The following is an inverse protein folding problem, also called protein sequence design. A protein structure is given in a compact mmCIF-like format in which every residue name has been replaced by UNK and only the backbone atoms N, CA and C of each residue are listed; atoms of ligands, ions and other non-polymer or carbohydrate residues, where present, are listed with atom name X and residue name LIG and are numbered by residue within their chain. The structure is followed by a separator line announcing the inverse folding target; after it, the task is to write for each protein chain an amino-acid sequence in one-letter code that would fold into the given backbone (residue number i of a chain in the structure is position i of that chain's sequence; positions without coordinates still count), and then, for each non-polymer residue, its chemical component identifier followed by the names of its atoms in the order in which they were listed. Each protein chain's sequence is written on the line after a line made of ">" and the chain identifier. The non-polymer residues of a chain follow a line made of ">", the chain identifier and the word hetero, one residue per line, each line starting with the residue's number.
data_IF_732755248870
#
_entry.id   IF_732755248870
#
_cell.length_a   1.000
_cell.length_b   1.000
_cell.length_c   1.000
_cell.angle_alpha   90.00
_cell.angle_beta   90.00
_cell.angle_gamma   90.00
#
_symmetry.space_group_name_H-M   'P 1'
#
loop_
_entity.id
_entity.type
_entity.pdbx_description
1 polymer ?
#
# COMPACT_ATOMS: atom_id res chain seq x y z
N UNK A 1 22.66 -13.56 73.95
CA UNK A 1 22.27 -12.86 72.47
C UNK A 1 22.08 -14.24 71.17
N UNK A 2 20.59 -14.00 70.78
CA UNK A 2 19.90 -14.49 69.98
C UNK A 2 20.43 -14.74 68.55
N UNK A 3 20.39 -16.31 67.87
CA UNK A 3 20.89 -16.35 66.32
C UNK A 3 19.34 -16.78 65.94
N UNK A 4 19.02 -16.08 65.01
CA UNK A 4 17.64 -16.20 64.26
C UNK A 4 18.06 -16.99 63.03
N UNK A 5 17.15 -18.14 63.02
CA UNK A 5 16.80 -18.71 62.11
C UNK A 5 16.27 -18.13 60.82
N UNK A 6 16.61 -18.38 59.65
CA UNK A 6 15.44 -17.90 58.82
C UNK A 6 15.51 -19.01 57.70
N UNK A 7 14.53 -19.25 57.61
CA UNK A 7 13.61 -19.97 56.76
C UNK A 7 13.29 -19.54 55.70
N UNK A 8 13.81 -20.65 54.32
CA UNK A 8 13.69 -19.88 53.00
C UNK A 8 12.59 -20.58 52.71
N UNK A 9 11.18 -19.84 51.69
CA UNK A 9 9.94 -20.35 51.66
C UNK A 9 10.32 -19.92 50.19
N UNK A 10 10.19 -21.38 49.47
CA UNK A 10 10.22 -21.40 48.12
C UNK A 10 8.55 -21.24 47.66
N UNK A 11 8.45 -20.15 47.17
CA UNK A 11 7.60 -19.80 46.41
C UNK A 11 7.42 -20.68 45.00
N UNK A 12 6.60 -21.37 44.64
CA UNK A 12 7.19 -22.46 43.39
C UNK A 12 5.45 -21.52 42.42
N UNK A 13 6.35 -20.87 41.25
CA UNK A 13 5.91 -19.72 40.25
C UNK A 13 5.19 -21.24 39.50
N UNK A 14 3.69 -21.30 39.71
CA UNK A 14 2.96 -22.30 38.29
C UNK A 14 3.07 -20.78 37.20
N UNK A 15 3.83 -21.17 36.26
CA UNK A 15 3.85 -21.02 34.96
C UNK A 15 2.48 -21.74 34.28
N UNK A 16 1.42 -21.21 34.26
CA UNK A 16 0.35 -21.39 33.27
C UNK A 16 0.81 -21.13 31.62
N UNK A 17 1.16 -22.18 31.34
CA UNK A 17 1.33 -21.99 29.67
C UNK A 17 0.10 -21.78 28.90
N UNK A 18 0.00 -21.01 28.47
CA UNK A 18 -1.47 -20.80 27.41
C UNK A 18 -2.10 -21.71 26.50
N UNK A 19 -2.70 -23.00 26.66
CA UNK A 19 -2.91 -23.87 25.57
C UNK A 19 -3.89 -23.30 24.41
N UNK A 20 -2.52 -23.24 23.60
CA UNK A 20 -2.93 -22.44 22.10
C UNK A 20 -4.46 -23.47 21.84
N UNK A 21 -4.96 -23.56 22.11
CA UNK A 21 -6.23 -24.30 21.40
C UNK A 21 -6.33 -24.00 20.17
N UNK A 22 -5.81 -24.53 19.14
CA UNK A 22 -5.30 -24.86 17.93
C UNK A 22 -7.16 -25.29 17.19
N UNK A 23 -8.07 -24.62 16.39
CA UNK A 23 -9.56 -24.83 15.88
C UNK A 23 -8.82 -26.03 14.87
N UNK A 24 -10.05 -27.06 15.30
CA UNK A 24 -10.18 -27.79 14.20
C UNK A 24 -9.58 -27.96 12.35
N UNK A 25 -8.99 -28.40 12.13
CA UNK A 25 -8.80 -28.10 10.69
C UNK A 25 -10.75 -28.39 9.97
N UNK A 26 -10.82 -27.24 9.26
CA UNK A 26 -12.08 -26.85 8.54
C UNK A 26 -11.96 -27.46 7.15
N UNK A 27 -13.05 -28.52 6.98
CA UNK A 27 -13.04 -29.55 5.59
C UNK A 27 -14.22 -28.43 4.87
N UNK A 28 -13.53 -28.00 3.57
CA UNK A 28 -14.54 -27.36 2.93
C UNK A 28 -15.11 -27.74 1.59
N UNK A 29 -14.17 -28.99 1.14
CA UNK A 29 -14.32 -30.06 0.04
C UNK A 29 -14.32 -31.35 0.81
N UNK A 30 -14.91 -32.26 0.75
CA UNK A 30 -14.44 -33.34 1.21
C UNK A 30 -14.72 -34.40 0.29
N UNK A 31 -13.82 -35.11 -0.33
CA UNK A 31 -13.60 -36.37 -1.99
C UNK A 31 -14.55 -35.76 -3.32
N UNK A 32 -14.78 -34.20 -3.28
CA UNK A 32 -14.71 -33.65 -4.44
C UNK A 32 -16.61 -32.97 -4.14
N UNK A 33 -16.87 -33.27 -3.14
CA UNK A 33 -18.14 -32.56 -2.78
C UNK A 33 -18.45 -32.20 -1.55
N UNK A 34 -18.80 -31.23 -1.72
CA UNK A 34 -19.39 -30.00 -0.79
C UNK A 34 -20.73 -29.08 -0.53
N UNK A 35 -21.16 -29.46 0.80
CA UNK A 35 -22.24 -28.68 1.18
C UNK A 35 -22.54 -26.64 1.39
N UNK A 36 -21.18 -26.64 0.93
CA UNK A 36 -20.23 -25.51 1.35
C UNK A 36 -21.05 -24.45 0.51
N UNK A 37 -21.24 -22.92 0.90
CA UNK A 37 -21.64 -21.56 -0.13
C UNK A 37 -20.59 -20.83 -0.31
N UNK A 38 -20.23 -20.02 -0.62
CA UNK A 38 -19.53 -18.74 -0.85
C UNK A 38 -20.66 -17.76 -0.59
N UNK A 39 -21.01 -17.03 0.37
CA UNK A 39 -21.45 -15.74 1.02
C UNK A 39 -21.17 -14.36 0.42
N UNK A 40 -21.54 -13.65 -0.86
CA UNK A 40 -21.22 -12.14 -1.38
C UNK A 40 -22.51 -11.79 -0.98
N UNK A 41 -22.24 -10.78 -0.10
CA UNK A 41 -23.36 -9.62 0.22
C UNK A 41 -23.69 -8.80 -1.26
N UNK A 42 -25.51 -8.30 -1.21
CA UNK A 42 -25.83 -7.74 -2.13
C UNK A 42 -25.10 -6.51 -2.62
N UNK A 43 -24.83 -5.73 -1.09
CA UNK A 43 -23.85 -4.42 -1.01
C UNK A 43 -22.49 -4.73 -0.93
N UNK A 44 -21.86 -5.65 -1.45
CA UNK A 44 -20.50 -6.25 -1.29
C UNK A 44 -20.16 -5.22 -2.66
N UNK A 45 -18.43 -4.53 -1.92
CA UNK A 45 -17.81 -3.96 -3.16
C UNK A 45 -17.82 -4.26 -4.32
N UNK A 46 -17.42 -3.93 -5.63
CA UNK A 46 -17.08 -4.18 -6.79
C UNK A 46 -15.67 -5.86 -6.41
N UNK A 47 -14.68 -5.25 -5.67
CA UNK A 47 -13.33 -5.81 -5.74
C UNK A 47 -13.82 -7.18 -4.62
N UNK A 48 -15.13 -7.30 -3.93
CA UNK A 48 -15.14 -7.99 -2.79
C UNK A 48 -16.39 -9.22 -3.82
N UNK A 49 -17.02 -8.82 -4.58
CA UNK A 49 -17.82 -9.43 -5.56
C UNK A 49 -17.08 -10.22 -6.53
N UNK A 50 -15.98 -9.97 -7.04
CA UNK A 50 -14.91 -10.42 -7.73
C UNK A 50 -13.84 -11.08 -6.88
N UNK A 51 -13.86 -11.13 -5.64
CA UNK A 51 -13.01 -11.72 -4.65
C UNK A 51 -14.27 -13.55 -4.91
N UNK A 52 -15.50 -13.17 -4.55
CA UNK A 52 -15.95 -14.31 -4.36
C UNK A 52 -16.08 -15.03 -5.77
N UNK A 53 -16.27 -14.34 -6.39
CA UNK A 53 -16.29 -15.34 -8.30
C UNK A 53 -14.72 -16.14 -8.38
N UNK A 54 -13.52 -15.30 -8.11
CA UNK A 54 -12.50 -16.00 -7.89
C UNK A 54 -12.27 -16.88 -7.06
N UNK A 55 -12.74 -17.05 -5.94
CA UNK A 55 -12.72 -17.79 -4.84
C UNK A 55 -13.42 -19.11 -5.35
N UNK A 56 -14.68 -19.07 -5.90
CA UNK A 56 -15.16 -20.26 -6.73
C UNK A 56 -14.37 -20.98 -7.47
N UNK A 57 -13.72 -19.99 -8.48
CA UNK A 57 -13.43 -20.69 -9.79
C UNK A 57 -12.14 -21.90 -9.00
N UNK A 58 -11.29 -20.98 -8.71
CA UNK A 58 -9.66 -21.65 -8.06
C UNK A 58 -10.31 -22.95 -6.95
N UNK A 59 -11.36 -22.67 -6.56
CA UNK A 59 -12.03 -23.88 -5.46
C UNK A 59 -12.52 -24.99 -6.22
N UNK A 60 -13.08 -24.53 -7.20
CA UNK A 60 -13.86 -25.47 -8.32
C UNK A 60 -12.36 -25.81 -9.15
N UNK A 61 -11.66 -25.45 -9.51
CA UNK A 61 -10.30 -25.78 -10.18
C UNK A 61 -9.59 -27.08 -9.51
N UNK A 62 -9.30 -25.97 -7.93
CA UNK A 62 -8.35 -27.42 -7.00
C UNK A 62 -9.27 -28.80 -7.27
N UNK A 63 -10.82 -28.61 -6.55
CA UNK A 63 -11.23 -29.81 -6.46
C UNK A 63 -11.91 -30.62 -7.56
N UNK A 64 -12.62 -29.79 -8.39
CA UNK A 64 -13.61 -30.12 -8.85
C UNK A 64 -14.71 -29.99 -8.54
N UNK A 65 -15.25 -29.81 -7.37
CA UNK A 65 -16.10 -28.81 -6.62
C UNK A 65 -16.98 -27.50 -7.02
N UNK A 66 -17.90 -27.58 -7.49
CA UNK A 66 -18.07 -25.87 -7.62
C UNK A 66 -19.00 -25.73 -5.85
N UNK A 67 -18.69 -24.54 -5.46
CA UNK A 67 -19.20 -24.08 -4.03
C UNK A 67 -20.20 -23.00 -4.89
N UNK A 68 -21.53 -22.98 -4.70
CA UNK A 68 -22.65 -22.09 -4.92
C UNK A 68 -22.24 -20.93 -4.70
N UNK A 69 -21.94 -19.48 -5.41
CA UNK A 69 -22.51 -17.75 -4.90
C UNK A 69 -23.70 -18.12 -4.57
N UNK A 70 -23.45 -17.36 -3.26
CA UNK A 70 -25.46 -16.90 -2.53
C UNK A 70 -24.78 -15.51 -2.23
N UNK A 71 -26.25 -14.70 -1.97
CA UNK A 71 -26.60 -13.48 -1.69
C UNK A 71 -27.46 -13.12 -0.86
N UNK A 72 -28.35 -14.37 0.04
CA UNK A 72 -29.42 -14.39 0.58
C UNK A 72 -28.29 -15.13 2.06
N UNK A 73 -28.64 -14.61 3.52
CA UNK A 73 -27.42 -14.80 4.58
C UNK A 73 -28.31 -16.10 5.16
N UNK A 74 -27.75 -17.41 4.74
CA UNK A 74 -28.49 -18.40 5.21
C UNK A 74 -28.01 -19.00 6.58
N UNK A 75 -28.78 -19.40 7.40
CA UNK A 75 -28.51 -19.28 8.85
C UNK A 75 -28.04 -20.30 9.20
N UNK A 76 -27.12 -21.34 8.40
CA UNK A 76 -26.26 -22.72 8.56
C UNK A 76 -24.76 -22.24 8.57
N UNK A 77 -24.22 -23.65 9.42
CA UNK A 77 -22.80 -23.39 9.82
C UNK A 77 -21.96 -23.55 8.91
N UNK A 78 -22.20 -23.87 7.26
CA UNK A 78 -20.95 -24.12 6.69
C UNK A 78 -21.28 -23.12 5.58
N UNK A 79 -20.59 -21.88 5.46
CA UNK A 79 -20.62 -20.64 4.77
C UNK A 79 -19.39 -19.81 4.56
N UNK A 80 -18.53 -19.65 3.54
CA UNK A 80 -17.56 -19.00 3.36
C UNK A 80 -17.58 -17.71 2.99
N UNK A 81 -17.91 -16.51 4.41
CA UNK A 81 -18.29 -15.38 3.87
C UNK A 81 -16.57 -14.56 3.32
N UNK A 82 -17.70 -13.81 2.44
CA UNK A 82 -15.90 -13.15 1.58
C UNK A 82 -16.93 -11.57 1.38
N UNK A 83 -15.82 -10.62 2.57
CA UNK A 83 -15.75 -9.81 3.29
C UNK A 83 -16.67 -9.54 4.65
N UNK A 84 -16.93 -8.21 5.03
CA UNK A 84 -17.34 -8.23 6.40
C UNK A 84 -18.82 -7.73 6.37
N UNK A 85 -18.85 -7.37 5.05
CA UNK A 85 -21.19 -7.07 4.87
C UNK A 85 -21.95 -8.45 5.23
N UNK A 86 -22.46 -7.99 6.31
CA UNK A 86 -23.92 -9.33 6.91
C UNK A 86 -23.06 -10.70 7.23
N UNK A 87 -21.40 -10.51 8.10
CA UNK A 87 -21.23 -11.77 8.08
C UNK A 87 -21.72 -11.58 9.99
N UNK A 88 -22.04 -12.93 10.22
CA UNK A 88 -22.97 -12.92 11.06
C UNK A 88 -21.63 -12.74 12.71
N UNK A 89 -21.99 -11.94 13.86
CA UNK A 89 -20.94 -11.82 15.19
C UNK A 89 -20.33 -13.30 15.55
N UNK A 90 -20.63 -14.59 15.22
CA UNK A 90 -20.21 -15.81 15.54
C UNK A 90 -19.31 -16.18 14.61
N UNK A 91 -19.20 -15.27 13.73
CA UNK A 91 -17.41 -15.51 12.95
C UNK A 91 -16.73 -14.08 12.99
N UNK A 92 -17.21 -13.42 13.05
CA UNK A 92 -16.86 -11.79 13.26
C UNK A 92 -15.92 -11.83 14.51
N UNK A 93 -16.58 -12.60 15.66
CA UNK A 93 -16.09 -12.31 16.54
C UNK A 93 -15.67 -10.61 17.33
N UNK A 94 -14.62 -10.28 17.74
CA UNK A 94 -14.14 -9.32 18.20
C UNK A 94 -13.42 -8.04 17.55
N UNK A 95 -13.57 -8.75 16.02
CA UNK A 95 -13.22 -8.03 14.89
C UNK A 95 -13.37 -6.66 14.61
N UNK A 96 -12.69 -5.30 14.20
CA UNK A 96 -13.72 -4.09 14.29
C UNK A 96 -13.30 -4.09 12.71
N UNK A 97 -13.87 -4.02 11.82
CA UNK A 97 -13.93 -3.55 10.30
C UNK A 97 -13.37 -2.66 10.02
N UNK A 98 -13.74 -1.66 10.57
CA UNK A 98 -12.92 -0.27 10.60
C UNK A 98 -11.80 0.41 10.51
N UNK A 99 -11.14 -1.16 11.60
CA UNK A 99 -9.79 -0.47 11.93
C UNK A 99 -8.65 -1.71 10.80
N UNK A 100 -9.08 -1.99 10.21
CA UNK A 100 -8.42 -2.55 8.73
C UNK A 100 -7.88 -1.65 8.15
N UNK A 101 -6.61 -1.95 7.61
CA UNK A 101 -5.86 -0.84 6.86
C UNK A 101 -6.50 -2.01 5.46
N UNK A 102 -7.03 -0.78 3.92
CA UNK A 102 -7.22 -0.60 3.50
C UNK A 102 -6.61 -1.95 2.25
N UNK A 103 -5.37 -2.70 2.72
CA UNK A 103 -5.18 -4.19 2.47
C UNK A 103 -4.70 -5.01 3.24
N UNK A 104 -4.95 -4.99 4.33
CA UNK A 104 -5.30 -5.70 5.67
C UNK A 104 -6.37 -6.46 5.37
N UNK A 105 -6.13 -7.73 5.85
CA UNK A 105 -7.23 -8.94 5.69
C UNK A 105 -7.11 -10.04 6.68
N UNK A 106 -7.79 -10.81 7.36
CA UNK A 106 -8.10 -11.79 8.16
C UNK A 106 -8.90 -13.05 7.37
N UNK A 107 -8.45 -14.27 7.81
CA UNK A 107 -8.84 -15.38 7.43
C UNK A 107 -9.17 -15.97 8.90
N UNK A 108 -10.85 -16.32 9.09
CA UNK A 108 -10.96 -16.48 10.45
C UNK A 108 -12.31 -17.43 10.46
N UNK A 109 -12.02 -18.64 11.39
CA UNK A 109 -13.06 -19.85 11.61
C UNK A 109 -13.77 -19.90 13.00
N UNK A 110 -15.19 -20.02 12.47
CA UNK A 110 -16.08 -19.86 14.02
C UNK A 110 -17.29 -21.05 13.61
N UNK A 111 -16.48 -22.06 14.25
CA UNK A 111 -17.37 -23.21 13.65
C UNK A 111 -16.94 -23.79 12.43
N UNK A 112 -18.16 -24.34 11.56
CA UNK A 112 -18.11 -24.49 10.07
C UNK A 112 -18.00 -23.39 9.46
N UNK A 113 -18.51 -22.04 9.98
CA UNK A 113 -18.24 -20.67 9.29
C UNK A 113 -16.52 -19.93 9.50
N UNK A 114 -16.68 -19.74 7.66
CA UNK A 114 -15.42 -18.89 7.41
C UNK A 114 -15.45 -17.71 6.90
N UNK A 115 -14.87 -17.14 7.39
CA UNK A 115 -14.85 -15.56 6.94
C UNK A 115 -13.44 -15.20 6.16
N UNK A 116 -13.60 -14.29 5.21
CA UNK A 116 -12.50 -13.96 4.21
C UNK A 116 -12.80 -12.55 4.55
N UNK A 117 -12.26 -11.77 4.69
CA UNK A 117 -12.69 -10.12 4.99
C UNK A 117 -11.29 -9.39 5.16
N UNK A 118 -11.16 -7.80 4.58
CA UNK A 118 -10.50 -6.91 4.67
C UNK A 118 -10.51 -5.71 4.36
N UNK A 119 -9.70 -4.66 4.54
CA UNK A 119 -10.01 -3.05 4.50
C UNK A 119 -10.19 -2.87 3.22
N UNK A 120 -11.02 -2.14 2.54
CA UNK A 120 -11.72 -1.55 1.45
C UNK A 120 -10.18 -0.61 0.82
N UNK A 121 -10.08 -0.74 -0.42
CA UNK A 121 -10.66 -1.98 -1.95
C UNK A 121 -10.18 -3.01 -1.96
N UNK A 122 -9.32 -3.22 -1.33
CA UNK A 122 -8.30 -3.92 -1.36
C UNK A 122 -8.33 -5.69 -0.51
N UNK A 123 -8.41 -5.36 0.68
CA UNK A 123 -8.05 -6.36 1.74
C UNK A 123 -9.09 -7.80 1.51
N UNK A 124 -10.28 -7.64 1.38
CA UNK A 124 -11.00 -9.07 0.87
C UNK A 124 -10.08 -9.86 0.04
N UNK A 125 -10.21 -8.93 -1.16
CA UNK A 125 -9.27 -9.24 -2.04
C UNK A 125 -7.98 -10.09 -2.13
N UNK A 126 -7.15 -9.31 -1.54
CA UNK A 126 -5.91 -10.00 -1.30
C UNK A 126 -6.05 -11.28 -0.23
N UNK A 127 -7.33 -11.16 1.00
CA UNK A 127 -7.58 -12.23 1.71
C UNK A 127 -8.17 -13.67 0.89
N UNK A 128 -8.64 -13.32 -0.14
CA UNK A 128 -8.90 -14.54 -1.18
C UNK A 128 -7.72 -15.48 -1.97
N UNK A 129 -6.62 -14.42 -2.62
CA UNK A 129 -5.43 -14.81 -3.14
C UNK A 129 -3.95 -15.48 -2.06
N UNK A 130 -4.43 -14.78 -0.70
CA UNK A 130 -3.37 -15.06 0.77
C UNK A 130 -4.02 -16.52 0.67
N UNK A 131 -5.67 -16.68 0.91
CA UNK A 131 -6.17 -18.16 1.02
C UNK A 131 -5.54 -18.87 0.18
N UNK A 132 -6.06 -18.69 -1.26
CA UNK A 132 -5.50 -19.86 -2.63
C UNK A 132 -4.27 -19.90 -2.22
N UNK A 133 -2.90 -18.88 -1.92
CA UNK A 133 -1.82 -19.06 -2.08
C UNK A 133 -1.30 -19.67 -0.93
N UNK A 134 -1.79 -19.56 0.48
CA UNK A 134 -0.87 -20.07 1.25
C UNK A 134 -1.74 -21.22 2.06
N UNK A 135 -2.73 -21.58 1.85
CA UNK A 135 -3.77 -22.43 2.31
C UNK A 135 -3.77 -23.70 1.34
N UNK A 136 -3.93 -23.56 0.00
CA UNK A 136 -4.25 -24.41 -1.27
C UNK A 136 -2.98 -24.71 -1.81
N UNK A 137 -2.27 -23.77 -1.94
CA UNK A 137 -0.77 -23.63 -2.70
C UNK A 137 -0.45 -23.55 -4.13
N UNK A 138 -1.55 -22.69 -4.26
CA UNK A 138 -1.89 -22.07 -5.57
C UNK A 138 -0.53 -20.76 -6.00
N UNK A 139 -0.16 -20.66 -7.06
CA UNK A 139 1.05 -19.54 -7.61
C UNK A 139 1.04 -18.90 -9.08
N UNK A 140 1.25 -17.77 -8.39
CA UNK A 140 1.55 -17.55 -10.04
C UNK A 140 2.92 -16.73 -10.40
N UNK A 141 3.63 -17.42 -11.45
CA UNK A 141 5.05 -17.10 -11.55
C UNK A 141 4.99 -15.93 -12.93
N UNK A 142 4.45 -15.76 -13.87
CA UNK A 142 4.13 -15.03 -15.07
C UNK A 142 2.72 -14.63 -15.22
N UNK A 143 2.41 -14.05 -15.95
CA UNK A 143 1.40 -13.70 -17.11
C UNK A 143 0.74 -15.23 -17.37
N UNK A 144 1.24 -15.76 -18.12
CA UNK A 144 1.03 -16.97 -18.44
C UNK A 144 0.92 -18.41 -17.50
N UNK A 145 2.06 -18.36 -16.67
CA UNK A 145 2.71 -19.44 -16.15
C UNK A 145 1.59 -19.64 -14.54
N UNK A 146 0.66 -20.47 -14.56
CA UNK A 146 -0.20 -20.74 -12.82
C UNK A 146 -0.07 -22.01 -12.65
N UNK A 147 0.08 -22.50 -11.08
CA UNK A 147 0.32 -23.94 -10.75
C UNK A 147 -0.74 -23.46 -9.62
N UNK A 148 -1.82 -24.29 -9.94
CA UNK A 148 -3.46 -24.62 -9.38
C UNK A 148 -3.10 -26.39 -9.05
N UNK A 149 -2.79 -26.53 -7.82
CA UNK A 149 -2.71 -28.13 -7.27
C UNK A 149 -4.18 -28.46 -7.41
N UNK A 150 -4.48 -29.77 -7.43
CA UNK A 150 -5.25 -31.16 -7.52
C UNK A 150 -5.36 -31.75 -6.37
N UNK A 151 -6.65 -31.47 -5.97
CA UNK A 151 -6.97 -32.29 -4.22
C UNK A 151 -8.45 -32.61 -4.46
N UNK A 152 -8.90 -33.70 -4.03
CA UNK A 152 -10.31 -33.96 -3.93
C UNK A 152 -10.96 -33.49 -2.07
N UNK A 153 -10.01 -33.42 -1.70
CA UNK A 153 -10.17 -32.88 -0.25
C UNK A 153 -9.24 -31.38 -0.08
N UNK A 154 -10.36 -30.63 0.48
CA UNK A 154 -9.66 -29.49 1.22
C UNK A 154 -9.73 -28.81 2.06
N UNK A 155 -9.05 -28.95 3.00
CA UNK A 155 -8.62 -29.03 4.50
C UNK A 155 -8.00 -27.41 4.77
N UNK A 156 -8.26 -26.88 5.68
CA UNK A 156 -8.07 -25.72 6.06
C UNK A 156 -7.38 -25.58 7.87
N UNK A 157 -6.37 -25.27 7.84
CA UNK A 157 -5.87 -25.36 9.16
C UNK A 157 -5.07 -23.68 9.43
N UNK A 158 -4.46 -23.69 10.83
CA UNK A 158 -3.76 -22.46 11.22
C UNK A 158 -4.42 -20.90 10.87
N UNK A 159 -5.82 -21.17 11.44
CA UNK A 159 -6.55 -20.77 12.04
C UNK A 159 -7.12 -19.37 13.07
N UNK A 160 -6.86 -18.30 13.61
CA UNK A 160 -7.21 -16.98 12.63
C UNK A 160 -5.71 -16.73 11.80
N UNK A 161 -5.74 -16.56 10.61
CA UNK A 161 -4.25 -15.47 9.55
C UNK A 161 -5.14 -14.37 8.97
N UNK A 162 -4.14 -13.48 9.84
CA UNK A 162 -4.19 -12.01 10.04
C UNK A 162 -3.26 -10.99 8.71
N UNK A 163 -2.76 -10.48 7.77
CA UNK A 163 -1.85 -10.26 7.10
C UNK A 163 -1.79 -8.91 6.59
N UNK A 164 -0.83 -8.02 6.97
CA UNK A 164 -0.92 -6.70 6.38
C UNK A 164 0.34 -6.20 5.69
N UNK A 165 0.41 -5.49 4.54
CA UNK A 165 1.64 -5.36 3.73
C UNK A 165 2.34 -4.63 4.73
N UNK A 166 3.69 -4.92 4.45
CA UNK A 166 4.94 -4.12 5.11
C UNK A 166 5.00 -3.01 3.94
N UNK A 167 4.81 -2.87 2.77
CA UNK A 167 4.84 -1.61 1.74
C UNK A 167 4.02 -1.14 1.31
N UNK A 168 3.33 -0.06 1.38
CA UNK A 168 1.98 0.52 0.84
C UNK A 168 1.93 0.69 -0.55
N UNK A 169 3.42 0.96 -1.48
CA UNK A 169 3.13 0.89 -2.89
C UNK A 169 4.10 -0.59 -3.26
N UNK A 170 3.52 -1.13 -4.14
CA UNK A 170 4.14 -2.26 -4.76
C UNK A 170 4.34 -2.29 -5.97
N UNK A 171 5.56 -2.37 -7.13
CA UNK A 171 5.98 -2.11 -8.54
C UNK A 171 6.52 -1.83 -8.63
N UNK A 172 7.38 -3.62 -9.15
CA UNK A 172 8.52 -3.70 -9.90
C UNK A 172 8.43 -3.41 -11.07
N UNK A 173 9.53 -2.71 -11.34
CA UNK A 173 9.22 -1.95 -12.94
C UNK A 173 10.38 -3.23 -13.88
N UNK A 174 9.25 -4.06 -14.20
CA UNK A 174 9.41 -5.04 -14.88
C UNK A 174 8.00 -5.27 -15.53
N UNK A 175 7.92 -5.76 -16.78
CA UNK A 175 6.71 -5.51 -18.15
C UNK A 175 5.64 -6.76 -17.33
N UNK A 176 6.13 -7.56 -16.81
CA UNK A 176 4.91 -8.59 -16.37
C UNK A 176 4.42 -7.66 -15.44
N UNK A 177 4.53 -7.18 -14.52
CA UNK A 177 3.19 -6.30 -13.25
C UNK A 177 2.73 -5.35 -14.02
N UNK A 178 2.67 -4.92 -15.40
CA UNK A 178 1.92 -4.05 -16.73
C UNK A 178 0.67 -5.46 -16.70
N UNK A 179 0.51 -6.34 -16.47
CA UNK A 179 -0.42 -7.58 -16.50
C UNK A 179 -1.25 -7.30 -15.42
N UNK A 180 -2.38 -6.70 -15.68
CA UNK A 180 -3.15 -6.65 -14.46
C UNK A 180 -3.56 -7.92 -13.42
N UNK A 181 -3.89 -8.98 -13.98
CA UNK A 181 -3.86 -10.20 -13.37
C UNK A 181 -2.74 -10.67 -12.85
N UNK A 182 -1.77 -10.66 -13.17
CA UNK A 182 -0.49 -11.08 -13.03
C UNK A 182 -0.13 -9.68 -11.19
N UNK A 183 -0.29 -8.73 -11.52
CA UNK A 183 -0.33 -7.68 -10.76
C UNK A 183 -1.14 -7.75 -9.32
N UNK A 184 -2.90 -8.61 -9.89
CA UNK A 184 -3.40 -9.02 -8.58
C UNK A 184 -3.22 -10.06 -7.84
N UNK A 185 -3.13 -11.17 -8.64
CA UNK A 185 -2.99 -12.57 -7.95
C UNK A 185 -1.12 -12.18 -6.85
N UNK A 186 -0.36 -11.38 -7.68
CA UNK A 186 0.63 -11.28 -7.02
C UNK A 186 0.81 -9.84 -6.01
N UNK A 187 -0.47 -9.24 -5.40
CA UNK A 187 -1.11 -8.64 -4.63
C UNK A 187 0.20 -7.23 -4.79
N UNK A 188 0.25 -6.66 -6.09
CA UNK A 188 0.81 -5.35 -6.48
C UNK A 188 -0.31 -4.46 -6.75
N UNK A 189 0.14 -3.13 -6.61
CA UNK A 189 -0.89 -2.03 -6.75
C UNK A 189 -0.04 -0.75 -7.65
N UNK A 190 0.43 -1.32 -8.69
CA UNK A 190 1.52 -0.38 -9.70
C UNK A 190 0.30 0.96 -10.18
N UNK A 191 1.64 1.96 -9.97
CA UNK A 191 0.74 3.34 -9.95
C UNK A 191 1.02 3.71 -11.73
N UNK A 192 1.81 2.62 -12.53
CA UNK A 192 1.54 3.29 -13.89
C UNK A 192 0.59 2.46 -14.82
N UNK A 193 0.25 1.27 -14.31
CA UNK A 193 -0.85 0.81 -14.81
C UNK A 193 -2.48 0.67 -14.20
N UNK A 194 -3.31 1.81 -14.91
CA UNK A 194 -4.71 1.19 -14.07
C UNK A 194 -5.21 0.18 -14.20
N UNK A 195 -5.62 -0.13 -12.73
CA UNK A 195 -6.14 -1.57 -12.15
C UNK A 195 -7.61 -0.78 -12.02
N UNK A 196 -8.56 -1.62 -12.91
CA UNK A 196 -10.29 -1.78 -12.91
C UNK A 196 -10.08 -1.63 -11.00
N UNK A 197 -11.47 -0.81 -10.79
CA UNK A 197 -12.11 -0.80 -9.09
C UNK A 197 -12.78 -2.05 -8.98
N UNK A 198 -13.06 -2.84 -9.55
CA UNK A 198 -12.97 -4.20 -9.86
C UNK A 198 -12.38 -5.52 -9.14
N UNK A 199 -10.80 -4.77 -9.60
CA UNK A 199 -10.03 -6.02 -9.12
C UNK A 199 -9.12 -4.94 -7.84
N UNK A 200 -9.84 -3.88 -7.33
CA UNK A 200 -9.40 -3.26 -6.09
C UNK A 200 -8.37 -2.14 -6.32
N UNK A 201 -7.93 -1.63 -7.58
CA UNK A 201 -7.64 -0.24 -7.91
C UNK A 201 -6.42 -0.16 -7.92
N UNK A 202 -5.26 0.62 -8.05
CA UNK A 202 -3.65 1.07 -7.93
C UNK A 202 -3.57 1.77 -6.42
N UNK A 203 -2.03 2.31 -6.18
CA UNK A 203 -1.32 3.41 -5.79
C UNK A 203 -1.62 4.21 -6.70
N UNK A 204 -1.63 5.49 -6.35
CA UNK A 204 -2.09 6.53 -6.95
C UNK A 204 -0.91 8.24 -6.78
N UNK A 205 0.29 7.47 -7.64
CA UNK A 205 0.89 9.06 -7.66
C UNK A 205 1.03 10.28 -8.86
N UNK A 206 0.79 11.29 -8.21
CA UNK A 206 0.09 12.99 -8.86
C UNK A 206 1.07 13.74 -8.73
N UNK A 207 1.53 14.66 -9.42
CA UNK A 207 1.37 14.28 -11.27
C UNK A 207 2.98 12.86 -10.93
N UNK A 208 2.95 12.25 -11.93
CA UNK A 208 3.93 11.02 -12.24
C UNK A 208 5.18 11.53 -12.57
N UNK A 209 6.26 11.89 -11.29
CA UNK A 209 7.72 12.52 -10.98
C UNK A 209 8.10 13.71 -12.12
N UNK A 210 9.45 13.97 -12.29
CA UNK A 210 9.71 15.21 -13.10
C UNK A 210 8.56 16.42 -13.13
N UNK A 211 8.46 16.86 -12.09
CA UNK A 211 7.01 17.71 -11.73
C UNK A 211 7.59 19.26 -11.90
N UNK A 212 9.42 19.32 -11.63
CA UNK A 212 9.24 20.94 -11.44
C UNK A 212 8.62 21.59 -12.73
N UNK A 213 8.83 21.51 -13.91
CA UNK A 213 8.17 22.12 -15.09
C UNK A 213 6.86 22.11 -14.57
N UNK A 214 5.90 21.57 -14.45
CA UNK A 214 4.62 21.46 -14.11
C UNK A 214 3.74 22.22 -12.79
N UNK A 215 5.30 22.38 -11.65
CA UNK A 215 5.02 23.22 -10.58
C UNK A 215 5.29 24.53 -10.70
N UNK A 216 6.04 24.98 -11.13
CA UNK A 216 6.54 26.25 -11.88
C UNK A 216 6.88 26.13 -13.43
N UNK A 217 5.55 26.71 -14.66
CA UNK A 217 6.15 26.62 -15.68
C UNK A 217 7.03 27.22 -16.69
N UNK A 218 8.10 27.36 -17.20
CA UNK A 218 8.95 27.91 -17.95
C UNK A 218 8.53 28.73 -19.09
N UNK A 219 7.47 28.30 -19.33
CA UNK A 219 6.22 29.00 -20.32
C UNK A 219 6.32 30.01 -20.04
N UNK A 220 5.37 30.20 -18.80
CA UNK A 220 4.47 31.15 -18.11
C UNK A 220 5.53 31.95 -17.44
N UNK A 221 6.30 31.38 -16.67
CA UNK A 221 7.31 32.59 -15.86
C UNK A 221 8.55 32.97 -16.63
N UNK A 222 9.25 32.01 -17.29
CA UNK A 222 10.96 32.57 -17.61
C UNK A 222 11.01 33.62 -18.36
N UNK A 223 9.69 34.35 -19.22
CA UNK A 223 10.56 35.47 -19.75
C UNK A 223 10.45 36.94 -18.88
N UNK A 224 9.91 36.69 -17.94
CA UNK A 224 9.48 37.36 -17.07
C UNK A 224 10.26 37.96 -15.47
N UNK A 225 10.38 36.20 -15.26
CA UNK A 225 11.32 35.73 -13.86
C UNK A 225 12.29 34.62 -14.34
N UNK A 226 13.06 35.01 -15.06
CA UNK A 226 14.70 33.92 -15.30
C UNK A 226 15.16 33.64 -13.81
N UNK A 227 15.28 34.41 -13.10
CA UNK A 227 15.39 33.56 -11.68
C UNK A 227 14.88 32.85 -10.84
N UNK A 228 13.53 32.20 -11.70
CA UNK A 228 12.74 31.08 -11.08
C UNK A 228 13.65 29.67 -11.01
N UNK A 229 14.54 30.06 -12.29
CA UNK A 229 15.20 28.85 -12.67
C UNK A 229 16.51 28.62 -12.26
N UNK A 230 17.20 27.21 -12.66
CA UNK A 230 18.77 27.16 -12.33
C UNK A 230 19.47 27.55 -13.10
N UNK A 231 20.10 28.49 -12.54
CA UNK A 231 21.85 29.05 -13.25
C UNK A 231 22.58 28.20 -13.10
N UNK A 232 23.04 27.69 -14.77
CA UNK A 232 24.07 26.82 -15.09
C UNK A 232 25.14 27.43 -15.69
N UNK A 233 26.34 27.45 -15.45
CA UNK A 233 27.38 27.90 -16.20
C UNK A 233 26.73 29.35 -16.12
N UNK A 234 27.11 30.02 -15.27
CA UNK A 234 26.50 31.55 -15.46
C UNK A 234 25.21 31.78 -16.23
N UNK A 235 24.16 30.82 -16.92
CA UNK A 235 23.01 31.40 -17.42
C UNK A 235 21.97 30.54 -17.00
N UNK A 236 20.66 31.46 -17.64
CA UNK A 236 19.56 30.46 -16.63
C UNK A 236 19.12 29.74 -17.59
N UNK A 237 18.24 28.55 -17.11
CA UNK A 237 18.35 27.26 -18.36
C UNK A 237 16.06 27.51 -18.59
N UNK A 238 15.99 27.64 -20.07
CA UNK A 238 14.57 27.80 -20.19
C UNK A 238 13.99 26.22 -20.65
N UNK A 239 14.84 25.73 -20.98
CA UNK A 239 13.92 24.52 -21.90
C UNK A 239 15.58 23.33 -22.06
N UNK A 240 15.22 22.26 -21.87
CA UNK A 240 16.42 21.25 -22.24
C UNK A 240 16.59 20.23 -20.66
N UNK A 241 17.76 19.53 -20.78
CA UNK A 241 18.07 18.50 -19.72
C UNK A 241 18.41 19.41 -18.52
N UNK A 242 18.77 20.31 -18.46
CA UNK A 242 19.50 21.30 -17.45
C UNK A 242 18.89 22.13 -16.59
N UNK A 243 16.92 22.15 -16.86
CA UNK A 243 15.97 23.53 -16.46
C UNK A 243 15.68 22.40 -15.12
N UNK A 244 16.28 23.21 -14.40
CA UNK A 244 15.54 22.68 -12.68
C UNK A 244 14.61 24.27 -12.35
N UNK A 245 14.78 24.22 -10.77
CA UNK A 245 14.29 25.50 -10.24
C UNK A 245 14.95 25.89 -9.36
N UNK A 246 15.11 27.13 -9.45
CA UNK A 246 16.24 28.07 -8.23
C UNK A 246 15.10 27.46 -6.84
N UNK A 247 15.64 26.20 -5.92
CA UNK A 247 14.73 25.85 -4.91
C UNK A 247 14.99 27.20 -3.92
N UNK A 248 15.81 28.15 -3.55
CA UNK A 248 15.89 28.90 -2.86
C UNK A 248 15.20 30.69 -2.90
N UNK A 249 14.69 30.45 -4.01
CA UNK A 249 13.72 31.72 -4.45
C UNK A 249 12.65 31.44 -3.84
N UNK A 250 12.12 32.84 -2.97
CA UNK A 250 11.02 32.41 -1.99
C UNK A 250 9.54 32.47 -3.15
N UNK A 251 9.54 33.03 -4.17
CA UNK A 251 8.36 32.74 -5.06
C UNK A 251 8.16 31.69 -5.48
N UNK A 252 9.72 30.59 -6.29
CA UNK A 252 9.39 29.33 -6.71
C UNK A 252 8.83 28.95 -5.58
N UNK A 253 8.94 29.33 -4.31
CA UNK A 253 8.63 28.30 -3.24
C UNK A 253 6.70 28.68 -3.35
N UNK A 254 6.84 29.44 -3.40
CA UNK A 254 5.23 30.48 -3.07
C UNK A 254 4.30 29.23 -4.13
N UNK A 255 4.74 29.84 -5.62
CA UNK A 255 4.27 29.17 -6.61
C UNK A 255 3.62 28.09 -6.59
N UNK A 256 4.99 27.37 -6.11
CA UNK A 256 4.97 25.62 -6.27
C UNK A 256 4.05 24.81 -5.42
N UNK A 257 4.08 25.50 -3.74
CA UNK A 257 3.22 25.43 -2.63
C UNK A 257 1.61 25.63 -3.08
N UNK A 258 1.40 26.68 -3.57
CA UNK A 258 0.21 26.89 -4.23
C UNK A 258 -0.45 26.04 -5.31
N UNK A 259 0.62 25.42 -6.22
CA UNK A 259 0.33 24.66 -7.19
C UNK A 259 0.24 23.42 -6.47
N UNK A 260 0.95 22.68 -5.75
CA UNK A 260 0.62 21.29 -4.84
C UNK A 260 -0.83 21.49 -4.22
N UNK A 261 -1.05 22.61 -3.31
CA UNK A 261 -2.42 22.81 -2.85
C UNK A 261 -3.35 22.80 -3.71
N UNK A 262 -3.37 23.12 -4.86
CA UNK A 262 -3.99 23.13 -6.09
C UNK A 262 -4.64 21.30 -6.23
N UNK A 263 -3.47 21.24 -6.50
CA UNK A 263 -3.02 19.81 -7.19
C UNK A 263 -4.18 18.76 -5.86
N UNK A 264 -3.93 18.84 -4.78
CA UNK A 264 -4.53 18.30 -3.59
C UNK A 264 -5.88 18.10 -3.90
N UNK A 265 -6.35 19.70 -4.22
CA UNK A 265 -7.97 19.97 -4.02
C UNK A 265 -8.64 19.22 -5.87
N UNK A 266 -7.60 18.91 -6.73
CA UNK A 266 -8.21 18.54 -7.51
C UNK A 266 -7.89 17.07 -7.91
N UNK A 267 -7.07 16.34 -7.21
CA UNK A 267 -7.04 15.00 -7.28
C UNK A 267 -6.91 14.11 -5.89
N UNK A 268 -8.04 14.26 -5.16
CA UNK A 268 -8.30 13.94 -4.09
C UNK A 268 -8.03 12.37 -3.60
N UNK A 269 -8.11 11.50 -4.78
CA UNK A 269 -7.75 10.10 -4.78
C UNK A 269 -5.99 9.93 -4.93
N UNK A 270 -5.39 10.57 -4.65
CA UNK A 270 -3.77 10.73 -4.73
C UNK A 270 -3.23 10.42 -3.56
N UNK A 271 -2.55 8.91 -3.67
CA UNK A 271 -2.24 8.80 -2.23
C UNK A 271 -0.97 9.20 -2.22
N UNK A 272 -0.11 10.22 -2.75
CA UNK A 272 1.37 11.00 -2.71
C UNK A 272 1.28 11.83 -3.89
N UNK A 273 1.79 12.93 -3.51
CA UNK A 273 2.05 13.93 -4.73
C UNK A 273 3.84 13.72 -5.00
N UNK A 274 4.00 14.59 -5.99
CA UNK A 274 5.39 14.58 -6.76
C UNK A 274 5.91 16.17 -6.30
N UNK A 275 7.09 16.38 -5.96
CA UNK A 275 7.69 17.24 -5.78
C UNK A 275 9.11 17.03 -6.26
N UNK A 276 9.11 16.72 -7.68
CA UNK A 276 10.43 16.18 -7.95
C UNK A 276 11.18 16.94 -9.26
N UNK A 277 12.55 16.85 -9.12
CA UNK A 277 13.59 17.21 -9.74
C UNK A 277 13.41 16.98 -11.54
N UNK A 278 13.03 17.34 -12.39
CA UNK A 278 13.30 17.66 -13.82
C UNK A 278 14.43 16.47 -13.95
N UNK A 279 13.75 15.91 -15.36
CA UNK A 279 14.69 14.41 -15.73
C UNK A 279 16.25 15.22 -16.32
N UNK A 280 17.16 14.85 -16.30
CA UNK A 280 18.39 15.20 -16.21
C UNK A 280 18.85 16.03 -15.35
N UNK A 281 19.95 17.06 -15.22
CA UNK A 281 21.13 17.67 -14.62
C UNK A 281 20.71 19.16 -14.22
N UNK A 282 21.32 20.12 -14.07
CA UNK A 282 21.39 21.57 -13.71
C UNK A 282 20.84 22.14 -12.92
N UNK A 283 21.03 21.48 -11.77
CA UNK A 283 21.04 21.84 -10.31
C UNK A 283 21.52 23.20 -10.28
N UNK A 284 20.77 24.46 -9.50
CA UNK A 284 21.15 25.57 -9.71
C UNK A 284 22.60 25.85 -8.73
N UNK A 285 23.28 27.11 -9.39
CA UNK A 285 24.27 27.18 -8.81
C UNK A 285 24.83 28.89 -8.61
N UNK A 286 23.29 28.95 -8.56
CA UNK A 286 23.13 30.40 -7.46
C UNK A 286 23.78 30.56 -6.46
N UNK A 287 24.42 31.80 -5.70
CA UNK A 287 25.10 31.79 -3.96
C UNK A 287 24.49 31.18 -3.28
N UNK A 288 22.56 31.25 -3.35
CA UNK A 288 22.22 31.01 -1.83
C UNK A 288 22.02 29.30 -2.45
N UNK A 289 21.96 28.88 -3.19
CA UNK A 289 21.72 27.54 -3.68
C UNK A 289 22.79 26.65 -3.21
N UNK A 290 23.82 27.18 -3.52
CA UNK A 290 25.49 26.72 -3.54
C UNK A 290 25.71 26.50 -2.22
N UNK A 291 25.41 28.19 -1.25
CA UNK A 291 25.80 27.92 0.20
C UNK A 291 24.75 26.71 1.13
N UNK A 292 23.79 26.62 0.60
CA UNK A 292 22.90 25.39 1.42
C UNK A 292 23.62 24.17 0.93
N UNK A 293 23.81 24.06 -0.39
CA UNK A 293 24.47 22.37 -0.83
C UNK A 293 26.15 22.40 -0.25
N UNK A 294 26.39 23.28 0.15
CA UNK A 294 28.35 23.16 0.35
C UNK A 294 28.02 23.11 2.03
N UNK A 295 27.02 23.80 2.74
CA UNK A 295 26.62 23.38 3.98
C UNK A 295 25.99 21.79 4.62
N UNK A 296 25.04 21.69 3.59
CA UNK A 296 24.83 20.28 3.49
C UNK A 296 25.65 19.31 3.05
N UNK A 297 26.52 19.61 2.59
CA UNK A 297 27.57 18.56 1.72
C UNK A 297 27.29 17.74 0.32
N UNK A 298 25.78 18.60 -0.08
CA UNK A 298 25.16 17.46 -1.03
C UNK A 298 23.80 18.40 -2.04
N UNK A 299 23.90 18.13 -3.28
CA UNK A 299 22.91 18.85 -3.92
C UNK A 299 21.07 18.42 -3.67
N UNK A 300 20.99 17.60 -2.86
CA UNK A 300 19.63 16.97 -2.37
C UNK A 300 19.28 18.06 -0.79
N UNK A 301 20.29 18.50 -0.60
CA UNK A 301 20.31 19.85 0.90
C UNK A 301 19.37 20.87 0.68
N UNK A 302 19.49 20.88 -0.59
CA UNK A 302 18.79 22.72 -1.20
C UNK A 302 17.11 21.87 -1.69
N UNK A 303 17.40 20.33 -2.27
CA UNK A 303 16.14 20.18 -2.44
C UNK A 303 15.02 19.79 -1.53
N UNK A 304 15.83 19.63 -0.15
CA UNK A 304 14.86 18.29 0.97
C UNK A 304 14.42 19.84 1.82
N UNK A 305 15.48 20.72 1.73
CA UNK A 305 14.87 22.22 2.28
C UNK A 305 13.45 22.45 1.67
N UNK A 306 13.64 22.40 0.78
CA UNK A 306 12.38 23.18 -0.83
C UNK A 306 11.46 22.42 -0.14
N UNK A 307 11.06 21.23 -0.46
CA UNK A 307 10.33 19.88 -0.48
C UNK A 307 9.88 20.33 0.80
N UNK A 308 10.57 19.96 2.36
CA UNK A 308 10.32 20.78 3.48
C UNK A 308 9.21 21.11 4.20
N UNK A 309 9.44 22.76 3.29
CA UNK A 309 8.83 23.83 3.26
C UNK A 309 7.37 23.43 3.22
N UNK A 310 6.93 22.83 1.62
CA UNK A 310 6.22 23.10 1.11
C UNK A 310 5.33 21.70 1.81
N UNK A 311 6.07 20.35 2.65
CA UNK A 311 5.05 20.20 3.64
C UNK A 311 4.82 20.19 4.71
N UNK A 312 5.24 21.31 5.51
CA UNK A 312 5.07 22.02 6.52
C UNK A 312 3.47 22.38 6.09
N UNK A 313 3.43 23.36 4.98
CA UNK A 313 2.30 23.97 4.34
C UNK A 313 1.19 22.48 4.83
N UNK A 314 1.41 21.84 3.75
CA UNK A 314 0.24 20.37 3.17
C UNK A 314 -0.05 19.83 4.73
N UNK A 315 1.05 19.93 5.85
CA UNK A 315 0.90 19.23 6.88
C UNK A 315 -0.46 19.95 7.37
N UNK A 316 -0.76 21.04 7.54
CA UNK A 316 -0.98 22.21 8.63
C UNK A 316 -2.63 21.72 7.94
N UNK A 317 -3.05 21.88 6.91
CA UNK A 317 -3.92 22.15 5.90
C UNK A 317 -4.87 20.64 5.28
N UNK A 318 -4.00 20.00 5.13
CA UNK A 318 -3.82 17.98 4.42
C UNK A 318 -3.05 16.87 5.13
N UNK A 319 -3.71 16.53 6.81
CA UNK A 319 -2.33 15.96 7.47
C UNK A 319 -2.61 15.06 6.85
N UNK A 320 -3.73 14.44 6.07
CA UNK A 320 -3.05 13.01 5.65
C UNK A 320 -2.71 13.20 4.18
N UNK A 321 -2.20 13.95 3.45
CA UNK A 321 -1.71 13.94 2.72
C UNK A 321 0.01 13.60 2.51
N UNK A 322 0.26 12.68 1.75
CA UNK A 322 1.80 12.67 1.12
C UNK A 322 2.64 13.19 0.35
N UNK A 323 3.57 13.76 0.57
CA UNK A 323 4.60 13.93 -0.42
C UNK A 323 5.49 13.40 -0.81
N UNK A 324 6.06 13.32 -2.13
CA UNK A 324 7.32 12.26 -2.33
C UNK A 324 8.25 13.83 -3.32
N UNK A 325 9.88 13.19 -3.26
CA UNK A 325 10.95 13.55 -3.85
C UNK A 325 11.82 12.22 -4.59
N UNK A 326 12.68 12.53 -5.20
CA UNK A 326 13.37 11.69 -5.84
C UNK A 326 14.94 11.73 -5.07
N UNK A 327 15.55 11.01 -4.85
CA UNK A 327 16.98 10.36 -4.83
C UNK A 327 17.54 10.03 -6.40
N UNK A 328 17.62 11.19 -6.76
CA UNK A 328 17.95 11.22 -8.59
C UNK A 328 19.21 12.15 -9.20
N UNK A 329 19.99 11.04 -9.62
CA UNK A 329 20.94 11.88 -10.20
C UNK A 329 22.34 12.78 -9.77
N UNK A 330 21.38 14.01 -9.68
CA UNK A 330 22.53 15.18 -8.63
C UNK A 330 22.34 14.89 -7.26
N UNK A 331 21.04 14.47 -7.00
CA UNK A 331 20.37 14.75 -5.31
C UNK A 331 20.31 12.79 -5.03
N UNK A 332 21.45 12.24 -5.54
CA UNK A 332 21.30 11.05 -4.63
C UNK A 332 22.21 10.88 -3.45
N UNK A 333 23.22 11.54 -2.94
CA UNK A 333 23.64 12.37 -1.80
C UNK A 333 23.16 12.82 -0.78
N UNK A 334 23.04 11.42 -0.11
CA UNK A 334 21.65 12.57 1.19
C UNK A 334 22.55 13.71 1.63
N UNK A 335 21.84 14.51 2.27
CA UNK A 335 22.51 15.81 3.27
C UNK A 335 22.55 15.60 4.26
N UNK A 336 23.76 16.33 5.36
CA UNK A 336 24.05 16.20 6.39
C UNK A 336 23.52 16.22 7.75
N UNK A 337 22.44 17.29 7.63
CA UNK A 337 21.56 17.62 9.03
C UNK A 337 20.24 17.68 8.48
N UNK A 338 19.55 18.00 7.33
CA UNK A 338 18.51 18.23 6.95
C UNK A 338 17.80 16.31 6.62
N UNK A 339 16.62 16.12 7.02
CA UNK A 339 15.12 15.23 7.21
C UNK A 339 14.55 15.71 6.71
N UNK A 340 14.10 14.67 6.15
CA UNK A 340 12.35 14.62 5.19
C UNK A 340 11.34 14.65 6.21
N UNK A 341 10.39 15.65 6.17
CA UNK A 341 9.22 15.59 7.36
C UNK A 341 8.48 14.42 7.02
N UNK A 342 7.58 14.26 8.53
CA UNK A 342 7.11 12.54 8.52
C UNK A 342 5.97 12.07 7.44
N UNK A 343 5.38 13.56 6.66
CA UNK A 343 4.64 13.37 5.56
C UNK A 343 5.36 13.57 4.04
N UNK A 344 7.04 13.17 4.41
CA UNK A 344 7.73 13.48 2.78
C UNK A 344 8.38 12.00 2.62
N UNK A 345 8.29 11.21 1.54
CA UNK A 345 8.81 9.42 1.12
C UNK A 345 10.11 9.72 0.50
N UNK A 346 10.76 9.80 0.65
CA UNK A 346 12.41 9.91 -0.32
C UNK A 346 12.11 8.70 -1.59
N UNK A 347 11.80 9.26 -2.62
CA UNK A 347 11.50 7.28 -3.94
C UNK A 347 13.31 7.14 -4.33
#
# INVERSE_FOLDING_TARGET
>A
MKRANRFFLSIGLMVSLPFLCFAAPLTIVDQGVSDYRIYSSPSALPSEAYAAEMLQDYLARISGCTLPIVHEAAADGKIVYVGFADAPVSVLGDLDPETFGKEEYVIQQSGDALLIAGGAPRGTLYGVIGFLRDHFGCRWYTRDVTKIPQAKTLEVDGLPDRQSPAFAYREPWYREVHDIDFAVHNRLNPSMVPIPEEKGGRFVIYPFVHTFNQLVPPEEYFDQHPEYFSLVDGKRQREGNRVQLCLTNPEVLHIATDTVLRWIAEHPEADVFSIDQNDGYGYCECPDCSALDEAEGSHSGTLLHFVNQIADVVAEKHPDVRLQTLAYVYSEVPPKTVRPRPNVTIR
#
